data_IF_592344337768
#
_entry.id   IF_592344337768
#
_cell.length_a   1.000
_cell.length_b   1.000
_cell.length_c   1.000
_cell.angle_alpha   90.00
_cell.angle_beta   90.00
_cell.angle_gamma   90.00
#
_symmetry.space_group_name_H-M   'P 1'
#
loop_
_entity.id
_entity.type
_entity.pdbx_description
1 polymer ?
#
# COMPACT_ATOMS: atom_id res chain seq x y z
N UNK A 1 -10.42 15.83 5.94
CA UNK A 1 -8.92 15.71 5.23
C UNK A 1 -7.93 16.27 6.72
N UNK A 2 -6.79 16.02 6.46
CA UNK A 2 -5.59 16.21 7.92
C UNK A 2 -5.02 17.52 7.76
N UNK A 3 -4.21 18.03 8.38
CA UNK A 3 -3.82 19.14 8.64
C UNK A 3 -3.34 19.74 7.69
N UNK A 4 -2.30 18.51 6.88
CA UNK A 4 -1.07 19.21 6.10
C UNK A 4 -1.81 18.76 4.60
N UNK A 5 -1.27 19.20 3.51
CA UNK A 5 -1.65 18.74 2.31
C UNK A 5 -0.82 17.67 1.79
N UNK A 6 -1.33 16.92 0.71
CA UNK A 6 -0.86 15.93 0.33
C UNK A 6 0.71 15.55 -0.39
N UNK A 7 1.34 16.96 -1.00
CA UNK A 7 2.51 17.53 -1.38
C UNK A 7 3.93 17.36 0.51
N UNK A 8 3.31 17.93 1.22
CA UNK A 8 3.84 18.17 2.75
C UNK A 8 3.87 16.58 2.73
N UNK A 9 3.07 15.75 3.06
CA UNK A 9 2.67 14.56 3.74
C UNK A 9 3.91 13.05 2.68
N UNK A 10 4.04 13.86 1.19
CA UNK A 10 5.10 12.94 0.61
C UNK A 10 6.62 13.73 0.58
N UNK A 11 6.61 14.83 1.35
CA UNK A 11 8.12 15.02 1.63
C UNK A 11 8.63 14.47 3.38
N UNK A 12 7.37 14.69 4.30
CA UNK A 12 7.28 14.08 5.11
C UNK A 12 8.12 12.67 5.18
N UNK A 13 7.14 11.77 4.39
CA UNK A 13 7.61 10.54 3.95
C UNK A 13 9.21 10.27 3.01
N UNK A 14 9.43 11.09 2.53
CA UNK A 14 10.70 11.48 1.96
C UNK A 14 12.21 11.52 2.79
N UNK A 15 11.70 12.43 3.85
CA UNK A 15 12.80 12.60 5.00
C UNK A 15 12.42 11.05 5.73
N UNK A 16 11.44 10.40 5.97
CA UNK A 16 11.61 9.51 6.73
C UNK A 16 12.32 8.36 5.98
N UNK A 17 11.70 7.83 4.55
CA UNK A 17 12.94 6.74 3.78
C UNK A 17 14.26 7.29 3.97
N UNK A 18 14.45 8.29 3.49
CA UNK A 18 16.53 8.96 3.72
C UNK A 18 16.69 8.19 5.09
N UNK A 19 16.34 8.63 5.81
CA UNK A 19 16.85 8.43 7.56
C UNK A 19 16.13 6.83 7.43
N UNK A 20 15.74 6.06 6.87
CA UNK A 20 15.36 4.32 6.83
C UNK A 20 17.03 4.00 5.59
N UNK A 21 16.38 4.69 4.90
CA UNK A 21 17.44 3.82 4.02
C UNK A 21 18.80 4.37 4.75
N UNK A 22 19.82 5.28 4.86
CA UNK A 22 20.37 5.22 5.80
C UNK A 22 21.20 4.30 6.83
N UNK A 23 20.24 4.07 7.83
CA UNK A 23 20.11 3.34 8.98
C UNK A 23 19.64 1.71 8.63
N UNK A 24 19.26 1.47 7.28
CA UNK A 24 19.21 0.19 6.69
C UNK A 24 19.09 0.09 5.01
N UNK A 25 20.60 0.30 4.31
CA UNK A 25 20.38 0.32 3.02
C UNK A 25 19.35 -0.95 2.22
N UNK A 26 19.07 -0.59 1.13
CA UNK A 26 18.46 -1.34 0.46
C UNK A 26 19.39 -2.45 0.13
N UNK A 27 18.30 -3.81 -0.34
CA UNK A 27 19.22 -4.65 -0.78
C UNK A 27 19.06 -4.21 -2.41
N UNK A 28 20.46 -5.22 -3.02
CA UNK A 28 20.81 -5.40 -4.36
C UNK A 28 19.52 -5.74 -5.31
N UNK A 29 19.34 -5.17 -6.36
CA UNK A 29 18.29 -5.69 -7.03
C UNK A 29 19.03 -5.77 -8.56
N UNK A 30 18.02 -6.41 -9.70
CA UNK A 30 18.71 -6.71 -10.95
C UNK A 30 18.97 -5.54 -11.50
N UNK A 31 19.38 -5.24 -13.05
CA UNK A 31 19.51 -4.11 -13.76
C UNK A 31 17.69 -4.39 -14.40
N UNK A 32 17.15 -5.19 -14.63
CA UNK A 32 15.92 -5.03 -14.94
C UNK A 32 14.73 -4.39 -13.73
N UNK A 33 14.60 -4.46 -12.82
CA UNK A 33 14.04 -4.03 -12.10
C UNK A 33 14.15 -2.47 -11.64
N UNK A 34 16.15 -1.98 -11.57
CA UNK A 34 16.46 -0.82 -11.79
C UNK A 34 15.75 0.22 -12.72
N UNK A 35 15.91 -0.71 -14.23
CA UNK A 35 15.38 -0.25 -15.01
C UNK A 35 13.53 -0.15 -14.93
N UNK A 36 13.25 -0.50 -14.79
CA UNK A 36 11.53 -0.51 -14.44
C UNK A 36 11.17 0.95 -13.68
N UNK A 37 12.08 0.80 -12.44
CA UNK A 37 11.70 2.21 -11.56
C UNK A 37 12.19 3.11 -11.98
N UNK A 38 13.12 3.16 -12.99
CA UNK A 38 13.95 4.58 -13.67
C UNK A 38 12.76 4.72 -14.94
N UNK A 39 12.38 3.91 -15.36
CA UNK A 39 11.17 3.90 -16.64
C UNK A 39 10.20 4.89 -15.75
N UNK A 40 9.57 4.23 -14.88
CA UNK A 40 8.17 5.19 -14.12
C UNK A 40 8.80 6.61 -13.42
N UNK A 41 10.10 6.25 -12.51
CA UNK A 41 10.44 7.96 -12.12
C UNK A 41 10.42 9.04 -13.65
N UNK A 42 10.72 8.85 -14.85
CA UNK A 42 10.76 9.42 -16.08
C UNK A 42 9.53 10.08 -16.29
N UNK A 43 8.46 8.71 -16.14
CA UNK A 43 7.30 8.97 -16.65
C UNK A 43 6.40 9.90 -16.06
N UNK A 44 6.79 10.10 -14.49
CA UNK A 44 6.27 10.92 -13.33
C UNK A 44 6.53 11.64 -13.65
N UNK A 45 8.17 12.14 -13.62
CA UNK A 45 9.03 13.91 -13.98
C UNK A 45 8.14 14.68 -15.09
N UNK A 46 7.84 13.66 -16.18
CA UNK A 46 7.31 14.12 -17.51
C UNK A 46 6.18 14.71 -17.26
N UNK A 47 5.13 14.02 -16.82
CA UNK A 47 4.07 14.49 -16.62
C UNK A 47 3.85 15.96 -15.27
N UNK A 48 4.91 15.45 -14.34
CA UNK A 48 4.89 17.25 -14.02
C UNK A 48 5.69 18.61 -14.24
N UNK A 49 6.50 17.84 -15.29
CA UNK A 49 6.95 18.75 -16.21
C UNK A 49 5.46 19.02 -17.48
N UNK A 50 4.63 18.98 -17.46
CA UNK A 50 3.15 19.32 -18.29
C UNK A 50 2.46 19.68 -17.41
N UNK A 51 2.54 20.08 -15.82
CA UNK A 51 1.89 20.30 -14.91
C UNK A 51 0.66 19.87 -14.47
N UNK A 52 0.73 18.38 -15.03
CA UNK A 52 -0.31 17.90 -14.14
C UNK A 52 -0.13 17.64 -12.67
N UNK A 53 -1.08 17.70 -11.71
CA UNK A 53 -0.89 17.21 -10.49
C UNK A 53 -0.44 16.39 -9.91
N UNK A 54 0.74 15.84 -9.71
CA UNK A 54 1.99 15.20 -9.54
C UNK A 54 2.89 15.14 -8.86
N UNK A 55 3.75 14.24 -8.52
CA UNK A 55 5.17 14.77 -7.57
C UNK A 55 5.73 13.77 -7.79
N UNK A 56 6.83 13.28 -8.08
CA UNK A 56 7.81 12.14 -7.88
C UNK A 56 9.11 13.09 -7.09
N UNK A 57 9.23 11.98 -6.08
CA UNK A 57 10.34 12.30 -4.47
C UNK A 57 11.12 10.86 -4.59
N UNK A 58 12.18 11.01 -4.76
CA UNK A 58 13.21 10.03 -5.28
C UNK A 58 15.02 10.48 -4.20
N UNK A 59 15.78 8.77 -3.52
CA UNK A 59 16.95 9.24 -3.42
C UNK A 59 17.30 9.45 -4.64
N UNK A 60 18.68 9.98 -4.22
CA UNK A 60 18.93 11.13 -5.03
C UNK A 60 20.46 9.85 -5.95
N UNK A 61 21.06 9.44 -5.32
CA UNK A 61 22.09 8.47 -5.83
C UNK A 61 22.08 7.22 -6.52
N UNK A 62 21.13 6.73 -6.12
CA UNK A 62 20.31 5.27 -7.16
C UNK A 62 19.03 5.16 -7.16
N UNK A 63 18.02 3.77 -7.32
CA UNK A 63 16.77 3.09 -6.98
C UNK A 63 16.30 3.10 -5.83
N UNK A 64 16.99 3.51 -4.77
CA UNK A 64 16.78 3.13 -3.01
C UNK A 64 15.78 3.16 -2.38
N UNK A 65 14.74 4.37 -3.01
CA UNK A 65 13.71 4.62 -2.76
C UNK A 65 12.63 5.55 -3.59
N UNK A 66 11.38 5.81 -3.80
CA UNK A 66 10.46 6.34 -4.68
C UNK A 66 9.40 6.77 -3.73
N UNK A 67 9.01 8.20 -4.21
CA UNK A 67 7.59 8.19 -3.83
C UNK A 67 6.58 8.89 -5.00
N UNK A 68 5.86 8.35 -5.45
CA UNK A 68 5.29 9.66 -6.32
C UNK A 68 3.90 9.65 -5.79
N UNK A 69 2.90 10.89 -6.04
CA UNK A 69 1.93 11.01 -6.20
C UNK A 69 1.24 11.68 -6.85
N UNK A 70 0.00 11.26 -7.00
CA UNK A 70 -1.50 11.94 -7.91
C UNK A 70 -2.39 11.69 -7.38
N UNK A 71 -3.00 13.22 -7.97
CA UNK A 71 -4.61 13.47 -7.43
C UNK A 71 -5.04 12.36 -8.23
N UNK A 72 -6.41 11.89 -7.88
CA UNK A 72 -7.97 11.10 -8.48
C UNK A 72 -7.59 10.67 -9.54
N UNK A 73 -6.34 9.54 -9.26
CA UNK A 73 -5.70 8.32 -10.60
C UNK A 73 -6.73 8.06 -11.58
N UNK A 74 -8.45 7.36 -10.93
CA UNK A 74 -9.11 6.60 -11.45
C UNK A 74 -9.10 5.71 -10.87
N UNK A 75 -8.25 4.60 -11.31
CA UNK A 75 -7.41 3.51 -11.11
C UNK A 75 -5.89 3.23 -10.13
N UNK A 76 -6.07 2.51 -9.40
CA UNK A 76 -4.81 1.94 -8.55
C UNK A 76 -3.37 0.82 -9.12
N UNK A 77 -2.31 1.45 -9.33
CA UNK A 77 -1.68 0.74 -10.21
C UNK A 77 -0.83 -0.24 -8.98
N UNK A 78 -0.21 -1.34 -9.28
CA UNK A 78 0.75 -2.14 -8.88
C UNK A 78 1.75 -1.09 -8.15
N UNK A 79 2.50 -1.98 -7.26
CA UNK A 79 4.23 -0.90 -7.19
C UNK A 79 4.98 -2.21 -7.75
N UNK A 80 6.50 -1.56 -8.43
CA UNK A 80 7.10 -2.39 -8.83
C UNK A 80 8.15 -3.13 -7.97
N UNK A 81 7.81 -2.96 -6.54
CA UNK A 81 8.08 -3.55 -5.40
C UNK A 81 9.39 -2.07 -5.27
N UNK A 82 10.45 -3.59 -4.40
CA UNK A 82 12.28 -1.98 -4.18
C UNK A 82 11.80 -0.66 -3.70
N UNK A 83 10.83 0.09 -2.61
CA UNK A 83 10.77 0.62 -2.19
C UNK A 83 10.51 1.48 -2.51
N UNK A 84 9.41 1.54 -3.14
CA UNK A 84 8.38 2.29 -4.08
C UNK A 84 7.17 2.52 -3.65
N UNK A 85 6.97 3.44 -3.41
CA UNK A 85 5.41 4.19 -2.54
C UNK A 85 4.61 4.83 -3.84
N UNK A 86 3.12 4.90 -3.23
CA UNK A 86 2.37 5.26 -3.78
C UNK A 86 1.23 6.09 -3.57
N UNK A 87 0.73 7.30 -3.77
CA UNK A 87 0.38 8.61 -2.43
C UNK A 87 -0.60 8.54 -3.86
N UNK A 88 -2.10 8.34 -3.45
CA UNK A 88 -3.09 8.98 -4.34
C UNK A 88 -3.87 10.16 -3.02
N UNK A 89 -4.10 10.97 -3.91
CA UNK A 89 -4.91 12.46 -3.47
C UNK A 89 -6.50 11.43 -3.74
N UNK A 90 -7.35 11.32 -3.19
CA UNK A 90 -8.62 11.48 -3.38
C UNK A 90 -9.65 12.74 -2.66
N UNK A 91 -10.40 13.15 -2.85
CA UNK A 91 -11.62 14.00 -2.37
C UNK A 91 -12.49 13.29 -1.05
N UNK A 92 -12.56 11.78 -1.49
CA UNK A 92 -13.56 11.22 -0.37
C UNK A 92 -13.04 9.90 -0.62
N UNK A 93 -13.16 9.10 0.46
CA UNK A 93 -12.46 7.79 1.05
C UNK A 93 -13.75 6.87 -0.26
N UNK A 94 -14.45 7.09 -0.20
CA UNK A 94 -14.86 6.11 -0.76
C UNK A 94 -15.15 6.10 -2.06
N UNK A 95 -14.43 6.56 -3.35
CA UNK A 95 -13.38 6.69 -4.35
C UNK A 95 -12.69 5.80 -4.25
N UNK A 96 -12.10 5.12 -2.92
CA UNK A 96 -10.70 4.15 -2.84
C UNK A 96 -11.62 2.79 -3.36
N UNK A 97 -12.73 2.15 -2.60
CA UNK A 97 -13.01 0.90 -2.89
C UNK A 97 -13.23 0.56 -4.87
N UNK A 98 -13.68 1.29 -5.48
CA UNK A 98 -13.76 0.90 -7.25
C UNK A 98 -12.52 0.90 -8.02
N UNK A 99 -11.61 2.08 -7.00
CA UNK A 99 -10.05 1.73 -7.75
C UNK A 99 -8.99 1.23 -7.55
N UNK A 100 -9.66 0.22 -6.42
CA UNK A 100 -9.07 -0.96 -5.71
C UNK A 100 -9.20 -2.30 -6.13
N UNK A 101 -10.79 -2.47 -6.90
CA UNK A 101 -11.35 -3.86 -7.48
C UNK A 101 -10.99 -4.21 -8.33
N UNK A 102 -10.01 -3.65 -9.21
CA UNK A 102 -9.21 -4.09 -10.32
C UNK A 102 -7.71 -4.77 -10.12
N UNK A 103 -6.68 -4.50 -8.57
CA UNK A 103 -6.48 -4.71 -7.96
C UNK A 103 -6.75 -5.71 -6.60
N UNK A 104 -7.82 -6.35 -6.50
CA UNK A 104 -8.53 -7.35 -5.47
C UNK A 104 -7.68 -8.33 -5.13
N UNK A 105 -6.98 -9.25 -5.76
CA UNK A 105 -6.39 -10.13 -5.71
C UNK A 105 -5.16 -9.93 -5.31
N UNK A 106 -4.49 -8.50 -5.46
CA UNK A 106 -3.38 -8.32 -4.92
C UNK A 106 -3.52 -7.99 -2.92
N UNK A 107 -4.93 -7.69 -2.04
CA UNK A 107 -4.90 -7.10 -1.80
C UNK A 107 -5.01 -7.98 -0.45
N UNK A 108 -3.73 -7.69 0.46
CA UNK A 108 -3.80 -8.21 2.03
C UNK A 108 -4.09 -7.68 3.31
N UNK A 109 -3.71 -6.47 3.24
CA UNK A 109 -3.68 -5.78 4.35
C UNK A 109 -3.94 -4.13 4.14
N UNK A 110 -4.95 -3.95 5.23
CA UNK A 110 -5.10 -2.17 5.07
C UNK A 110 -4.29 -1.14 6.31
N UNK A 111 -3.96 -0.33 6.51
CA UNK A 111 -4.11 0.30 8.01
C UNK A 111 -4.97 1.59 7.43
N UNK A 112 -6.16 1.69 8.42
CA UNK A 112 -7.19 2.64 7.97
C UNK A 112 -7.04 3.73 9.15
N UNK A 113 -7.07 5.06 9.57
CA UNK A 113 -6.73 6.15 10.02
C UNK A 113 -8.15 7.14 9.76
N UNK A 114 -8.53 7.02 9.81
CA UNK A 114 -10.18 7.50 9.75
C UNK A 114 -10.56 8.73 10.86
N UNK A 115 -10.72 9.86 11.11
CA UNK A 115 -11.50 10.65 12.42
C UNK A 115 -12.75 11.16 12.17
N UNK A 116 -13.26 9.89 11.71
CA UNK A 116 -15.59 10.45 11.65
C UNK A 116 -15.83 9.25 11.14
N UNK A 117 -17.27 9.73 11.24
CA UNK A 117 -17.93 8.72 11.44
C UNK A 117 -18.27 7.04 10.31
N UNK A 118 -17.59 7.76 9.13
CA UNK A 118 -17.59 6.54 8.17
C UNK A 118 -16.35 5.82 8.29
N UNK A 119 -15.76 5.46 9.02
CA UNK A 119 -14.69 4.97 9.51
C UNK A 119 -15.12 3.11 9.30
N UNK A 120 -16.39 3.09 10.17
CA UNK A 120 -16.62 1.41 10.58
C UNK A 120 -17.17 1.03 9.06
N UNK A 121 -18.14 2.09 8.33
CA UNK A 121 -18.78 1.51 6.77
C UNK A 121 -17.10 1.23 6.12
N UNK A 122 -16.26 2.08 5.92
CA UNK A 122 -15.21 2.20 5.32
C UNK A 122 -14.68 0.61 5.81
N UNK A 123 -14.06 0.46 6.53
CA UNK A 123 -13.77 -1.05 7.22
C UNK A 123 -14.56 -2.43 6.89
N UNK A 124 -15.53 -1.86 7.02
CA UNK A 124 -16.70 -3.01 6.12
C UNK A 124 -16.48 -3.67 4.36
N UNK A 125 -16.12 -2.30 3.57
CA UNK A 125 -16.47 -2.36 2.34
C UNK A 125 -14.45 -2.67 2.27
N UNK A 126 -13.72 -2.57 2.55
CA UNK A 126 -12.55 -3.22 2.73
C UNK A 126 -12.44 -4.78 3.08
N UNK A 127 -13.10 -4.69 3.70
CA UNK A 127 -12.65 -6.84 3.86
C UNK A 127 -14.39 -6.98 3.16
N UNK A 128 -15.01 -6.64 2.26
CA UNK A 128 -15.25 -7.32 1.20
C UNK A 128 -15.05 -6.84 0.12
N UNK A 129 -13.43 -6.12 -0.10
CA UNK A 129 -13.14 -6.04 -0.90
C UNK A 129 -12.19 -7.18 -1.12
N UNK A 130 -11.48 -7.88 -0.04
CA UNK A 130 -10.58 -9.14 0.39
C UNK A 130 -9.46 -8.43 0.94
N UNK A 131 -9.43 -7.35 1.74
CA UNK A 131 -8.46 -7.39 2.66
C UNK A 131 -8.71 -8.16 3.89
N UNK A 132 -7.57 -8.93 3.96
CA UNK A 132 -7.60 -10.07 4.98
C UNK A 132 -7.19 -9.37 6.40
N UNK A 133 -6.62 -8.22 6.27
CA UNK A 133 -6.46 -7.94 7.58
C UNK A 133 -6.47 -6.27 7.81
N UNK A 134 -7.55 -5.57 8.54
CA UNK A 134 -7.31 -4.15 9.08
C UNK A 134 -6.67 -3.85 10.26
N UNK A 135 -5.66 -2.71 10.48
CA UNK A 135 -4.83 -2.23 11.63
C UNK A 135 -4.34 -0.79 11.49
N UNK A 136 -4.47 -0.24 12.99
CA UNK A 136 -3.84 1.02 12.98
C UNK A 136 -2.84 0.81 12.31
N UNK A 137 -2.22 2.74 11.53
CA UNK A 137 -0.91 2.90 10.91
C UNK A 137 0.17 2.24 11.69
N UNK A 138 1.44 2.43 11.57
CA UNK A 138 2.60 1.30 12.32
C UNK A 138 2.35 0.17 12.82
N UNK A 139 1.27 -0.37 13.12
CA UNK A 139 1.36 -1.82 13.74
C UNK A 139 0.60 -3.19 12.47
N UNK A 140 0.83 -3.09 11.27
CA UNK A 140 0.87 -4.04 10.51
C UNK A 140 2.04 -4.94 10.21
N UNK A 141 3.42 -4.42 10.10
CA UNK A 141 4.53 -5.27 10.87
C UNK A 141 4.52 -6.25 12.04
N UNK A 142 3.51 -5.58 12.84
CA UNK A 142 2.71 -6.63 14.23
C UNK A 142 1.91 -7.77 14.45
N UNK A 143 2.34 -8.99 13.65
CA UNK A 143 1.09 -9.81 13.23
C UNK A 143 0.47 -10.11 15.03
N UNK A 144 -0.53 -10.58 15.43
CA UNK A 144 -1.25 -11.29 16.52
C UNK A 144 -1.16 -12.46 16.38
N UNK A 145 -0.94 -13.48 17.11
CA UNK A 145 -0.85 -14.93 17.21
C UNK A 145 -2.37 -15.40 16.80
N UNK A 146 -3.37 -14.83 16.62
CA UNK A 146 -4.35 -14.83 16.15
C UNK A 146 -4.99 -14.51 14.74
N UNK A 147 -3.69 -14.05 13.96
CA UNK A 147 -4.27 -13.65 12.11
C UNK A 147 -4.16 -14.55 11.56
N UNK A 148 -5.45 -14.77 10.74
CA UNK A 148 -5.09 -15.65 9.47
C UNK A 148 -4.51 -15.29 8.47
N UNK A 149 -3.49 -15.74 8.10
CA UNK A 149 -2.52 -15.85 7.06
C UNK A 149 -3.41 -15.63 5.84
N UNK A 150 -3.69 -14.63 4.78
CA UNK A 150 -4.63 -14.95 3.73
C UNK A 150 -6.28 -15.20 4.17
N UNK A 151 -6.58 -14.86 4.93
CA UNK A 151 -7.69 -15.20 5.27
C UNK A 151 -8.19 -16.63 5.88
N UNK A 152 -6.72 -17.41 5.59
CA UNK A 152 -6.97 -19.44 6.12
C UNK A 152 -6.53 -18.72 7.87
N UNK A 153 -7.24 -19.68 8.56
CA UNK A 153 -6.95 -20.03 10.22
C UNK A 153 -5.20 -20.62 10.26
N UNK A 154 -4.48 -19.74 10.99
CA UNK A 154 -3.25 -20.56 10.99
C UNK A 154 -3.12 -21.91 11.77
N UNK A 155 -4.36 -22.11 12.68
CA UNK A 155 -4.59 -23.42 13.37
C UNK A 155 -5.13 -24.42 12.50
N UNK A 156 -6.04 -23.53 11.50
CA UNK A 156 -6.61 -24.57 10.39
C UNK A 156 -5.53 -25.73 9.68
N UNK A 157 -4.75 -25.10 8.77
CA UNK A 157 -3.55 -25.62 8.40
C UNK A 157 -2.57 -26.48 9.06
N UNK A 158 -3.00 -26.72 10.51
CA UNK A 158 -1.91 -27.32 10.95
C UNK A 158 -3.14 -28.77 11.61
N UNK A 159 -4.24 -28.87 11.50
CA UNK A 159 -5.02 -29.56 11.95
C UNK A 159 -5.17 -30.96 10.72
N UNK A 160 -5.60 -32.22 11.35
CA UNK A 160 -5.71 -33.17 10.46
C UNK A 160 -7.48 -33.01 10.90
N UNK A 161 -8.42 -33.08 9.88
CA UNK A 161 -9.78 -33.74 10.00
C UNK A 161 -10.09 -34.80 10.01
N UNK A 162 -10.98 -35.49 10.51
CA UNK A 162 -11.40 -36.57 10.96
C UNK A 162 -13.09 -36.43 10.83
N UNK A 163 -13.94 -36.82 10.10
CA UNK A 163 -15.11 -36.74 10.16
C UNK A 163 -15.96 -38.15 10.68
N UNK A 164 -16.74 -38.21 11.15
CA UNK A 164 -18.02 -39.53 11.99
C UNK A 164 -18.89 -39.06 11.35
N UNK A 165 -19.33 -39.83 10.26
CA UNK A 165 -20.71 -40.09 9.68
C UNK A 165 -21.54 -41.04 10.82
N UNK A 166 -22.55 -40.47 11.06
CA UNK A 166 -23.39 -41.72 11.63
C UNK A 166 -23.38 -43.05 10.83
N UNK A 167 -23.05 -43.98 11.20
CA UNK A 167 -23.58 -45.33 10.90
C UNK A 167 -24.53 -45.65 11.44
N UNK A 168 -25.75 -45.24 10.03
CA UNK A 168 -27.27 -46.14 9.78
C UNK A 168 -26.78 -47.60 9.53
#
# INVERSE_FOLDING_TARGET
GGEISPKEFCQAIAVAMERLNQRMPRGRISSGEASTIHQLRAVYEFRELKGEDVLMLASSSRTDWTIVYEKDPGTFSPSPLNRFIRIYGVEDIFQIPPALKPINFFLQNAAVAIGDDRENEFIRILGELGVARITSPGKMSIPSMMWHHDGISPLSSLLRWCDIEKKG
#
